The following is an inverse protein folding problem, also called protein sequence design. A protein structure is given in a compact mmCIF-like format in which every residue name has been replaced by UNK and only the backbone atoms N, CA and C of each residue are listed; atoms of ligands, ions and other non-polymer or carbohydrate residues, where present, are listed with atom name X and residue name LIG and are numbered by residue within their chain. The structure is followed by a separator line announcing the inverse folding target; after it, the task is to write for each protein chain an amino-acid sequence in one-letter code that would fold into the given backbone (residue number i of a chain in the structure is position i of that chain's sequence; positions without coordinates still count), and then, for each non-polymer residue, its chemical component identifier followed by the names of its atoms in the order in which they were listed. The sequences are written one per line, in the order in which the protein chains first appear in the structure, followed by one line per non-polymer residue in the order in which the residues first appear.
data_IF_371549635698
#
_entry.id   IF_371549635698
#
_cell.length_a   1.000
_cell.length_b   1.000
_cell.length_c   1.000
_cell.angle_alpha   90.00
_cell.angle_beta   90.00
_cell.angle_gamma   90.00
#
_symmetry.space_group_name_H-M   'P 1'
#
loop_
_entity.id
_entity.type
_entity.pdbx_description
1 polymer ?
#
# COMPACT_ATOMS: atom_id res chain seq x y z
N UNK A 1 1.85 20.61 9.08
CA UNK A 1 3.34 19.93 8.69
C UNK A 1 3.44 20.53 7.78
N UNK A 2 4.74 21.61 7.24
CA UNK A 2 4.66 22.60 6.12
C UNK A 2 5.54 21.81 5.21
N UNK A 3 5.30 21.66 3.99
CA UNK A 3 6.02 20.89 2.66
C UNK A 3 6.96 21.55 2.63
N UNK A 4 8.80 21.37 3.25
CA UNK A 4 9.80 21.95 2.41
C UNK A 4 10.95 20.54 2.09
N UNK A 5 10.39 19.56 1.75
CA UNK A 5 10.85 18.40 1.52
C UNK A 5 11.28 17.85 -0.22
N UNK A 6 10.89 18.21 -1.01
CA UNK A 6 10.80 17.30 -2.36
C UNK A 6 11.96 18.05 -3.34
N UNK A 7 12.84 19.09 -2.80
CA UNK A 7 13.81 19.53 -3.95
C UNK A 7 15.11 18.85 -4.26
N UNK A 8 15.36 18.02 -3.15
CA UNK A 8 16.89 17.18 -3.43
C UNK A 8 16.25 15.84 -3.79
N UNK A 9 14.71 15.67 -3.87
CA UNK A 9 14.98 14.01 -4.23
C UNK A 9 14.53 14.24 -5.78
N UNK A 10 13.84 15.94 -6.16
CA UNK A 10 13.36 15.91 -7.92
C UNK A 10 14.99 16.42 -8.04
N UNK A 11 15.76 16.95 -7.91
CA UNK A 11 17.36 17.11 -8.16
C UNK A 11 17.65 15.79 -8.84
N UNK A 12 18.17 14.63 -7.68
CA UNK A 12 18.44 13.10 -7.55
C UNK A 12 18.00 12.53 -9.08
N UNK A 13 16.32 12.90 -9.38
CA UNK A 13 15.54 12.39 -10.27
C UNK A 13 16.07 12.71 -11.92
N UNK A 14 15.98 14.01 -11.69
CA UNK A 14 16.86 15.25 -12.76
C UNK A 14 18.45 14.29 -13.21
N UNK A 15 19.18 13.94 -12.49
CA UNK A 15 20.43 13.90 -12.62
C UNK A 15 20.37 11.98 -13.47
N UNK A 16 19.84 11.38 -12.48
CA UNK A 16 19.57 9.87 -12.67
C UNK A 16 18.95 9.95 -14.58
N UNK A 17 17.86 10.91 -14.97
CA UNK A 17 17.05 10.62 -15.84
C UNK A 17 18.68 11.07 -16.98
N UNK A 18 18.60 12.67 -16.50
CA UNK A 18 20.12 13.10 -17.58
C UNK A 18 20.98 11.85 -17.60
N UNK A 19 21.63 11.45 -17.09
CA UNK A 19 22.74 10.22 -17.13
C UNK A 19 21.61 9.13 -17.80
N UNK A 20 21.01 8.90 -17.73
CA UNK A 20 20.38 7.28 -18.50
C UNK A 20 20.24 7.87 -20.22
N UNK A 21 19.77 9.26 -19.92
CA UNK A 21 19.51 10.07 -21.44
C UNK A 21 20.86 9.81 -22.40
N UNK A 22 21.78 10.54 -21.63
CA UNK A 22 23.30 10.90 -21.90
C UNK A 22 24.02 9.28 -22.59
N UNK A 23 24.08 8.29 -21.34
CA UNK A 23 24.17 6.66 -21.80
C UNK A 23 24.14 6.22 -23.17
N UNK A 24 22.24 6.70 -23.39
CA UNK A 24 21.32 6.38 -24.46
C UNK A 24 21.70 7.32 -25.50
N UNK A 25 22.27 8.25 -25.42
CA UNK A 25 22.97 9.53 -26.58
C UNK A 25 24.17 8.91 -27.07
N UNK A 26 24.91 8.64 -26.00
CA UNK A 26 26.38 8.02 -26.62
C UNK A 26 26.25 6.66 -27.23
N UNK A 27 25.06 6.19 -26.92
CA UNK A 27 24.95 4.38 -27.46
C UNK A 27 24.18 5.08 -28.89
N UNK A 28 23.55 5.78 -29.50
CA UNK A 28 23.23 5.99 -30.50
C UNK A 28 23.97 6.79 -31.43
N UNK A 29 24.68 7.30 -30.96
CA UNK A 29 26.00 7.97 -32.05
C UNK A 29 27.12 7.02 -32.49
N UNK A 30 27.19 5.35 -32.04
CA UNK A 30 28.40 4.47 -31.99
C UNK A 30 27.70 4.05 -32.63
N UNK A 31 27.69 3.80 -33.97
CA UNK A 31 26.95 2.64 -35.26
C UNK A 31 27.70 1.08 -35.14
N UNK A 32 29.00 1.26 -34.69
CA UNK A 32 30.07 0.22 -34.92
C UNK A 32 30.23 -0.50 -33.51
N UNK A 33 28.87 -0.15 -32.25
CA UNK A 33 28.60 -1.15 -31.04
C UNK A 33 27.66 -1.36 -30.70
N UNK A 34 26.69 -1.10 -32.31
CA UNK A 34 24.80 -1.06 -31.63
C UNK A 34 24.57 -2.65 -31.26
N UNK A 35 24.89 -3.90 -32.01
CA UNK A 35 24.19 -4.97 -31.41
C UNK A 35 24.81 -5.69 -30.38
N UNK A 36 25.74 -5.67 -29.49
CA UNK A 36 26.22 -5.82 -28.51
C UNK A 36 26.06 -5.09 -27.65
N UNK A 37 26.93 -3.70 -27.29
CA UNK A 37 26.71 -2.63 -26.63
C UNK A 37 25.38 -1.97 -25.72
N UNK A 38 24.03 -2.04 -27.09
CA UNK A 38 22.99 -2.09 -25.95
C UNK A 38 22.52 -2.72 -25.26
N UNK A 39 22.61 -3.85 -25.03
CA UNK A 39 21.91 -4.52 -24.36
C UNK A 39 22.71 -4.40 -22.52
N UNK A 40 24.23 -3.89 -22.93
CA UNK A 40 25.26 -4.20 -21.68
C UNK A 40 24.79 -2.91 -21.15
N UNK A 41 24.42 -1.92 -22.17
CA UNK A 41 24.13 -0.21 -21.63
C UNK A 41 22.79 -0.06 -20.96
N UNK A 42 21.71 -0.85 -21.60
CA UNK A 42 20.54 -0.61 -21.07
C UNK A 42 20.60 -1.74 -19.44
N UNK A 43 21.34 -2.78 -19.16
CA UNK A 43 21.41 -3.72 -18.41
C UNK A 43 22.39 -2.43 -17.06
N UNK A 44 22.99 -2.07 -17.57
CA UNK A 44 24.02 -1.17 -16.59
C UNK A 44 23.23 0.22 -15.75
N UNK A 45 22.41 1.06 -17.05
CA UNK A 45 21.25 1.79 -16.58
C UNK A 45 20.29 1.36 -15.70
N UNK A 46 19.89 -0.26 -16.16
CA UNK A 46 19.10 -0.49 -14.99
C UNK A 46 19.44 -1.18 -13.44
N UNK A 47 21.17 -1.37 -13.54
CA UNK A 47 21.79 -1.89 -12.16
C UNK A 47 22.18 -0.32 -11.69
N UNK A 48 21.90 0.98 -12.22
CA UNK A 48 22.35 1.79 -11.56
C UNK A 48 21.23 2.26 -10.80
N UNK A 49 19.98 2.27 -11.68
CA UNK A 49 18.85 3.01 -11.54
C UNK A 49 17.89 1.76 -9.88
N UNK A 50 18.59 0.75 -9.99
CA UNK A 50 18.55 0.01 -8.81
C UNK A 50 18.52 0.16 -7.64
N UNK A 51 20.20 0.06 -7.89
CA UNK A 51 21.25 0.72 -6.72
C UNK A 51 21.32 1.84 -6.06
N UNK A 52 20.58 2.49 -7.08
CA UNK A 52 20.81 4.37 -6.39
C UNK A 52 19.00 4.15 -5.45
N UNK A 53 17.66 3.59 -6.23
CA UNK A 53 16.74 3.08 -5.51
C UNK A 53 16.78 2.12 -3.86
N UNK A 54 17.98 1.55 -3.80
CA UNK A 54 18.39 0.87 -2.66
C UNK A 54 18.98 1.76 -1.94
N UNK A 55 20.27 2.57 -2.34
CA UNK A 55 20.88 3.88 -1.65
C UNK A 55 20.01 4.74 -1.45
N UNK A 56 18.85 4.69 -1.63
CA UNK A 56 17.55 6.20 -1.10
C UNK A 56 16.56 5.42 0.34
N UNK A 57 16.59 3.77 -0.20
CA UNK A 57 16.31 3.33 0.83
C UNK A 57 16.89 3.16 1.96
N UNK A 58 17.81 3.20 2.54
CA UNK A 58 18.81 3.57 3.33
C UNK A 58 19.08 4.99 4.31
N UNK A 59 18.98 5.67 3.53
CA UNK A 59 19.25 7.21 3.97
C UNK A 59 17.84 8.28 4.26
N UNK A 60 16.77 8.01 3.96
CA UNK A 60 15.26 8.80 4.01
C UNK A 60 14.90 8.75 5.43
N UNK A 61 14.19 9.97 5.56
CA UNK A 61 14.04 10.19 7.15
C UNK A 61 12.54 9.42 6.86
N UNK A 62 11.71 9.05 8.12
CA UNK A 62 10.89 8.23 8.55
C UNK A 62 9.41 8.60 7.41
N UNK A 63 9.37 10.18 7.67
CA UNK A 63 7.97 10.49 7.14
C UNK A 63 8.20 10.73 5.26
N UNK A 64 9.24 10.38 5.19
CA UNK A 64 9.61 10.32 3.15
C UNK A 64 9.90 9.03 2.92
N UNK A 65 9.63 7.89 3.30
CA UNK A 65 9.48 6.51 2.89
C UNK A 65 8.33 5.88 2.29
N UNK A 66 7.37 6.35 2.19
CA UNK A 66 5.87 5.79 1.14
C UNK A 66 6.64 6.77 0.08
N UNK A 67 7.30 8.01 -0.48
CA UNK A 67 7.26 8.60 -1.05
C UNK A 67 9.14 7.93 -2.34
N UNK A 68 9.85 7.70 -1.22
CA UNK A 68 10.67 6.94 -1.87
C UNK A 68 10.62 5.50 -2.07
N UNK A 69 9.47 4.77 -1.67
CA UNK A 69 8.76 3.06 -2.04
C UNK A 69 8.49 3.72 -3.41
N UNK A 70 7.07 4.43 -3.84
CA UNK A 70 6.55 4.97 -4.80
C UNK A 70 7.69 4.96 -6.00
N UNK A 71 8.56 5.74 -5.88
CA UNK A 71 9.32 6.05 -6.62
C UNK A 71 10.42 5.28 -7.40
N UNK A 72 10.77 4.07 -6.11
CA UNK A 72 12.10 2.86 -6.19
C UNK A 72 11.01 1.99 -7.32
N UNK A 73 9.70 1.45 -6.41
CA UNK A 73 8.73 0.58 -7.03
C UNK A 73 8.92 0.81 -8.80
N UNK A 74 8.25 2.29 -8.90
CA UNK A 74 7.63 3.01 -10.35
C UNK A 74 8.46 2.76 -10.95
N UNK A 75 10.41 2.99 -10.59
CA UNK A 75 11.49 2.95 -11.48
C UNK A 75 11.21 1.40 -11.42
N UNK A 76 11.52 0.60 -10.91
CA UNK A 76 11.85 -0.93 -10.93
C UNK A 76 11.02 -1.69 -12.05
N UNK A 77 9.29 -1.23 -11.70
CA UNK A 77 8.33 -2.17 -12.87
C UNK A 77 8.94 -1.82 -13.72
N UNK A 78 8.59 -0.18 -14.24
CA UNK A 78 8.25 0.37 -15.81
C UNK A 78 9.95 0.13 -16.08
N UNK A 79 11.09 0.22 -16.10
CA UNK A 79 12.08 0.22 -16.70
C UNK A 79 12.48 -0.40 -17.51
N UNK A 80 12.47 -1.46 -16.92
CA UNK A 80 12.45 -2.64 -17.82
C UNK A 80 11.60 -2.84 -18.98
N UNK A 81 10.21 -3.00 -18.73
CA UNK A 81 9.33 -2.86 -19.76
C UNK A 81 9.38 -1.30 -21.14
N UNK A 82 9.93 -0.90 -20.47
CA UNK A 82 10.12 0.28 -21.18
C UNK A 82 11.73 0.17 -22.51
N UNK A 83 12.57 -0.26 -21.71
CA UNK A 83 13.75 -0.47 -22.04
C UNK A 83 13.57 -2.08 -23.45
N UNK A 84 12.77 -2.92 -22.90
CA UNK A 84 12.09 -4.24 -23.95
C UNK A 84 11.75 -3.23 -24.81
N UNK A 85 10.54 -2.43 -24.77
CA UNK A 85 9.43 -1.93 -25.74
C UNK A 85 10.64 -0.75 -26.61
N UNK A 86 11.71 -0.47 -25.88
CA UNK A 86 12.19 0.61 -27.09
C UNK A 86 13.22 -0.61 -28.04
N UNK A 87 14.10 -1.34 -27.24
CA UNK A 87 14.78 -2.35 -27.66
C UNK A 87 14.01 -3.75 -28.95
N UNK A 88 13.04 -3.45 -28.77
CA UNK A 88 11.25 -4.13 -29.86
C UNK A 88 11.39 -2.90 -31.00
N UNK A 89 11.41 -1.70 -30.63
CA UNK A 89 11.28 -0.65 -31.82
C UNK A 89 12.21 -0.22 -33.06
N UNK A 90 13.49 -0.55 -31.97
CA UNK A 90 14.69 -0.24 -32.83
C UNK A 90 15.33 -1.78 -33.46
N UNK A 91 15.36 -2.54 -33.04
CA UNK A 91 16.02 -3.68 -33.68
C UNK A 91 15.40 -4.51 -34.53
N UNK A 92 13.77 -3.56 -35.23
CA UNK A 92 13.11 -3.92 -35.90
C UNK A 92 12.50 -5.64 -36.13
N UNK A 93 12.78 -6.10 -34.95
CA UNK A 93 12.34 -7.21 -34.49
C UNK A 93 10.92 -7.48 -34.64
N UNK A 94 10.12 -7.88 -35.99
CA UNK A 94 9.03 -8.56 -35.85
C UNK A 94 9.24 -9.72 -35.33
N UNK A 95 9.26 -9.89 -33.86
CA UNK A 95 8.34 -10.78 -33.18
C UNK A 95 7.07 -11.23 -33.71
N UNK A 96 7.07 -11.67 -34.96
CA UNK A 96 6.05 -12.40 -35.36
C UNK A 96 5.84 -13.80 -34.45
N UNK A 97 4.87 -13.50 -33.83
CA UNK A 97 4.37 -13.97 -32.41
C UNK A 97 5.47 -15.37 -32.36
N UNK A 98 6.31 -14.82 -31.19
CA UNK A 98 7.17 -15.43 -30.53
C UNK A 98 7.05 -17.30 -30.80
N UNK A 99 7.81 -17.28 -31.47
CA UNK A 99 8.66 -18.85 -31.49
C UNK A 99 8.24 -19.32 -29.98
N UNK A 100 7.52 -19.69 -29.06
CA UNK A 100 7.67 -19.97 -27.78
C UNK A 100 7.67 -21.28 -27.66
N UNK A 101 7.46 -21.57 -29.26
CA UNK A 101 7.83 -23.95 -29.11
C UNK A 101 8.63 -23.43 -30.17
N UNK A 102 9.92 -22.84 -30.22
CA UNK A 102 10.95 -23.37 -31.06
C UNK A 102 11.81 -24.29 -30.16
N UNK A 103 11.71 -25.31 -30.68
CA UNK A 103 12.41 -26.94 -30.21
C UNK A 103 13.70 -26.55 -29.51
N UNK A 104 13.56 -26.44 -28.11
CA UNK A 104 14.99 -26.06 -27.38
C UNK A 104 15.26 -24.88 -26.44
N UNK A 105 14.55 -23.70 -27.21
CA UNK A 105 14.23 -22.63 -26.28
C UNK A 105 13.32 -22.37 -25.05
N UNK A 106 13.75 -22.71 -23.67
CA UNK A 106 12.91 -22.39 -22.39
C UNK A 106 12.02 -21.37 -22.74
N UNK A 107 10.97 -21.83 -22.63
CA UNK A 107 9.52 -20.88 -22.52
C UNK A 107 10.06 -18.93 -21.82
N UNK A 108 9.95 -17.78 -22.27
CA UNK A 108 10.09 -17.08 -21.62
C UNK A 108 9.38 -16.65 -20.70
N UNK A 109 8.41 -17.57 -20.05
CA UNK A 109 7.44 -17.87 -18.78
C UNK A 109 8.27 -18.65 -17.52
N UNK A 110 9.32 -19.17 -18.05
CA UNK A 110 9.92 -19.88 -16.81
C UNK A 110 11.12 -18.64 -16.08
N UNK A 111 11.25 -17.93 -17.17
CA UNK A 111 12.15 -16.30 -16.78
C UNK A 111 11.72 -15.56 -16.00
N UNK A 112 10.03 -14.97 -16.33
CA UNK A 112 9.02 -14.19 -15.98
C UNK A 112 8.82 -14.51 -14.55
N UNK A 113 8.13 -15.94 -14.45
CA UNK A 113 7.40 -16.34 -13.00
C UNK A 113 8.20 -15.88 -11.99
N UNK A 114 9.54 -16.54 -11.91
CA UNK A 114 10.40 -16.29 -10.84
C UNK A 114 10.69 -14.80 -10.46
N UNK A 115 11.01 -13.97 -11.50
CA UNK A 115 11.21 -12.48 -11.43
C UNK A 115 9.68 -12.05 -10.76
N UNK A 116 8.63 -11.90 -11.39
CA UNK A 116 7.50 -11.76 -10.65
C UNK A 116 7.55 -11.81 -9.52
N UNK A 117 7.85 -12.66 -8.98
CA UNK A 117 7.99 -13.72 -7.56
C UNK A 117 8.72 -12.85 -6.51
N UNK A 118 9.89 -12.67 -7.22
CA UNK A 118 10.83 -11.90 -6.45
C UNK A 118 10.33 -10.71 -6.48
N UNK A 119 10.08 -9.94 -7.53
CA UNK A 119 9.42 -8.87 -7.41
C UNK A 119 8.32 -8.36 -6.47
N UNK A 120 7.50 -9.16 -6.16
CA UNK A 120 6.33 -8.91 -5.26
C UNK A 120 6.68 -9.67 -3.48
N UNK A 121 7.90 -10.32 -3.89
CA UNK A 121 8.17 -10.50 -2.49
C UNK A 121 9.07 -8.94 -1.77
N UNK A 122 9.76 -8.42 -2.41
CA UNK A 122 10.68 -7.33 -2.11
C UNK A 122 9.82 -6.22 -2.10
N UNK A 123 8.63 -6.55 -2.88
CA UNK A 123 7.18 -5.45 -3.10
C UNK A 123 6.80 -5.36 -1.86
N UNK A 124 6.17 -6.51 -1.13
CA UNK A 124 5.36 -7.00 0.72
C UNK A 124 6.34 -6.46 1.65
N UNK A 125 7.72 -6.51 1.24
CA UNK A 125 8.72 -6.11 1.95
C UNK A 125 8.74 -4.67 2.23
N UNK A 126 9.09 -3.95 1.09
CA UNK A 126 9.09 -2.18 1.33
C UNK A 126 7.95 -1.86 1.59
N UNK A 127 6.99 -2.34 0.89
CA UNK A 127 5.58 -1.73 1.59
C UNK A 127 5.56 -1.66 2.90
N UNK A 128 5.90 -3.27 3.83
CA UNK A 128 6.40 -3.08 5.43
C UNK A 128 6.84 -2.01 5.81
N UNK A 129 8.05 -2.05 5.41
CA UNK A 129 9.81 -0.79 6.16
C UNK A 129 8.73 0.48 5.87
N UNK A 130 8.15 0.83 4.55
CA UNK A 130 7.77 2.52 4.20
C UNK A 130 6.79 2.79 5.46
N UNK A 131 5.53 1.90 6.10
CA UNK A 131 5.21 2.05 7.28
C UNK A 131 5.52 1.72 8.10
N UNK A 132 6.85 1.80 8.68
CA UNK A 132 7.46 2.00 10.05
C UNK A 132 7.79 2.88 10.78
N UNK A 133 7.15 2.98 11.69
CA UNK A 133 7.43 3.90 12.87
C UNK A 133 8.15 3.75 13.89
N UNK A 134 9.26 4.45 14.34
CA UNK A 134 10.12 4.00 15.73
C UNK A 134 10.02 4.82 16.86
N UNK A 135 10.24 4.16 17.91
CA UNK A 135 9.35 4.48 19.04
C UNK A 135 10.21 5.86 19.27
N UNK A 136 9.37 7.01 19.93
CA UNK A 136 9.93 8.06 20.19
C UNK A 136 10.99 8.32 20.91
N UNK A 137 11.78 9.05 20.90
CA UNK A 137 12.64 9.16 21.45
C UNK A 137 12.47 9.08 22.70
N UNK A 138 13.89 8.62 23.72
CA UNK A 138 13.92 8.84 25.01
C UNK A 138 12.41 7.83 25.31
N UNK A 139 11.59 7.39 25.05
CA UNK A 139 10.69 6.01 25.03
C UNK A 139 11.33 5.08 25.66
N UNK A 140 11.28 4.29 27.09
CA UNK A 140 10.84 3.08 27.52
C UNK A 140 9.77 1.98 26.81
N UNK A 141 10.41 1.07 26.36
CA UNK A 141 9.53 -0.19 26.18
C UNK A 141 8.71 -0.81 27.49
N UNK A 142 7.26 -0.62 27.62
CA UNK A 142 6.72 -1.64 28.22
C UNK A 142 6.45 -2.83 28.23
N UNK A 143 5.58 -3.74 29.13
CA UNK A 143 5.42 -5.08 28.67
C UNK A 143 4.33 -4.94 27.49
N UNK A 144 4.40 -5.90 26.70
CA UNK A 144 3.13 -5.87 25.75
C UNK A 144 1.39 -6.04 26.01
N UNK A 145 2.00 -6.75 27.82
CA UNK A 145 0.30 -7.00 27.98
C UNK A 145 -0.03 -5.81 28.63
N UNK A 146 1.10 -4.71 29.34
CA UNK A 146 0.70 -3.62 29.54
C UNK A 146 0.09 -2.46 28.72
N UNK A 147 1.00 -2.20 27.21
CA UNK A 147 0.55 -1.75 26.11
C UNK A 147 -0.93 -1.73 25.64
N UNK A 148 -1.49 -3.58 25.31
CA UNK A 148 -2.29 -4.35 25.31
C UNK A 148 -3.83 -3.76 25.96
N UNK A 149 -3.38 -3.45 27.50
CA UNK A 149 -4.35 -3.30 28.63
C UNK A 149 -4.42 -1.77 28.10
N UNK A 150 -3.32 -1.13 27.69
CA UNK A 150 -3.65 0.90 27.36
C UNK A 150 -4.46 0.79 26.15
N UNK A 151 -4.36 0.04 25.24
CA UNK A 151 -5.05 0.13 24.07
C UNK A 151 -6.54 -0.28 24.53
N UNK A 152 -6.88 -1.33 25.40
CA UNK A 152 -8.19 -1.80 25.48
C UNK A 152 -9.13 -0.31 25.77
N UNK A 153 -8.55 -0.08 26.96
CA UNK A 153 -9.14 1.31 27.94
C UNK A 153 -9.44 2.60 26.88
N UNK A 154 -8.91 2.36 25.65
CA UNK A 154 -9.14 3.88 24.61
C UNK A 154 -10.54 3.52 24.44
N UNK A 155 -11.04 2.55 24.70
CA UNK A 155 -12.31 2.10 24.35
C UNK A 155 -13.70 3.07 25.38
N UNK A 156 -13.31 3.35 26.26
CA UNK A 156 -13.53 3.60 27.52
C UNK A 156 -13.87 5.16 27.31
N UNK A 157 -13.62 5.93 26.45
CA UNK A 157 -13.94 7.59 26.21
C UNK A 157 -15.09 7.97 24.88
N UNK A 158 -15.64 8.15 24.79
CA UNK A 158 -16.87 9.22 23.37
C UNK A 158 -15.27 9.28 22.53
N UNK A 159 -14.22 9.38 22.59
CA UNK A 159 -13.20 10.14 21.80
C UNK A 159 -13.06 10.18 20.59
N UNK A 160 -12.87 8.74 20.53
CA UNK A 160 -12.66 7.95 19.27
C UNK A 160 -13.85 7.20 18.39
N UNK A 161 -14.13 6.97 16.99
CA UNK A 161 -15.05 7.01 16.33
C UNK A 161 -14.68 5.44 16.03
N UNK A 162 -13.54 4.67 16.65
CA UNK A 162 -13.68 2.61 16.58
C UNK A 162 -13.79 2.36 18.04
N UNK A 163 -14.20 0.98 17.95
CA UNK A 163 -13.72 0.31 19.04
C UNK A 163 -13.16 -0.74 19.34
N UNK A 164 -12.00 -0.60 20.22
CA UNK A 164 -10.43 -1.32 20.15
C UNK A 164 -11.42 -3.05 20.97
N UNK A 165 -11.28 -3.79 20.54
CA UNK A 165 -11.44 -5.28 21.12
C UNK A 165 -10.82 -6.39 21.28
N UNK A 166 -10.32 -7.34 22.20
CA UNK A 166 -9.39 -8.51 22.02
C UNK A 166 -9.31 -9.16 21.46
N UNK A 167 -8.05 -9.73 20.71
CA UNK A 167 -7.82 -10.32 19.66
C UNK A 167 -8.14 -12.19 19.78
N UNK A 168 -7.96 -13.11 19.29
CA UNK A 168 -8.36 -14.12 19.45
C UNK A 168 -6.76 -14.68 19.83
N UNK A 169 -5.48 -14.05 20.01
CA UNK A 169 -4.48 -14.25 20.72
C UNK A 169 -4.50 -13.67 21.88
N UNK A 170 -3.70 -13.82 22.93
CA UNK A 170 -3.16 -12.71 23.91
C UNK A 170 -2.24 -11.73 23.59
N UNK A 171 -1.71 -11.74 22.38
CA UNK A 171 -0.50 -10.92 21.54
C UNK A 171 -1.15 -9.99 20.91
N UNK A 172 -2.92 -10.21 20.48
CA UNK A 172 -3.29 -9.57 19.72
C UNK A 172 -4.55 -8.78 20.02
N UNK A 173 -4.62 -7.97 19.17
CA UNK A 173 -5.77 -6.68 19.90
C UNK A 173 -6.56 -6.19 17.93
N UNK A 174 -7.72 -6.09 18.30
CA UNK A 174 -8.50 -5.90 16.86
C UNK A 174 -9.12 -4.48 17.46
N UNK A 175 -9.47 -3.48 15.93
CA UNK A 175 -9.88 -1.88 16.38
C UNK A 175 -10.94 -2.05 15.29
N UNK A 176 -12.02 -1.78 15.48
CA UNK A 176 -12.76 -2.00 14.31
C UNK A 176 -13.40 -0.55 14.30
N UNK A 177 -13.96 0.33 13.14
CA UNK A 177 -14.66 0.86 13.15
C UNK A 177 -15.90 1.08 11.75
N UNK A 178 -16.89 1.07 12.04
CA UNK A 178 -18.02 1.18 11.21
C UNK A 178 -18.71 2.37 10.78
N UNK A 179 -18.26 2.71 9.97
CA UNK A 179 -18.31 4.34 9.40
C UNK A 179 -19.76 4.50 8.41
N UNK A 180 -19.54 3.39 7.90
CA UNK A 180 -20.97 3.55 7.40
C UNK A 180 -21.94 2.18 7.67
N UNK A 181 -23.33 2.19 8.00
CA UNK A 181 -24.47 1.60 8.02
C UNK A 181 -25.64 2.45 7.71
N UNK A 182 -26.11 2.32 6.68
CA UNK A 182 -27.02 3.03 5.90
C UNK A 182 -27.98 2.04 5.38
N UNK A 183 -29.45 2.63 5.76
CA UNK A 183 -30.43 1.92 4.23
C UNK A 183 -31.13 3.57 3.97
N UNK A 184 -31.43 3.47 2.88
CA UNK A 184 -31.82 4.58 2.51
C UNK A 184 -32.86 4.01 1.30
N UNK A 185 -34.23 4.65 0.69
CA UNK A 185 -35.36 4.41 -0.08
C UNK A 185 -34.79 6.12 -1.73
N UNK A 186 -34.64 5.38 -2.65
CA UNK A 186 -34.56 6.18 -3.58
C UNK A 186 -35.32 5.36 -4.93
N UNK A 187 -36.62 6.15 -5.47
CA UNK A 187 -37.31 6.13 -6.65
C UNK A 187 -37.96 4.49 -6.75
N UNK A 188 -38.38 3.86 -5.81
CA UNK A 188 -38.81 2.59 -5.65
C UNK A 188 -37.63 1.32 -5.48
N UNK A 189 -36.96 1.99 -4.99
CA UNK A 189 -35.54 0.64 -4.77
C UNK A 189 -35.19 0.97 -3.32
N UNK A 190 -34.83 0.17 -2.63
CA UNK A 190 -34.38 -0.30 -1.34
C UNK A 190 -32.94 -0.29 -1.62
N UNK A 191 -31.95 0.84 -0.93
CA UNK A 191 -30.42 0.55 -0.76
C UNK A 191 -29.75 0.25 0.69
N UNK A 192 -28.76 -0.28 0.90
CA UNK A 192 -27.88 -0.72 2.66
C UNK A 192 -26.75 -0.73 1.72
N UNK A 193 -25.97 0.14 3.09
CA UNK A 193 -24.65 0.43 2.59
C UNK A 193 -24.17 -0.21 4.28
N UNK A 194 -22.80 -1.51 4.24
CA UNK A 194 -22.75 -1.47 5.30
C UNK A 194 -20.76 -1.19 4.90
N UNK A 195 -19.95 -0.86 5.61
CA UNK A 195 -18.88 -0.49 5.53
C UNK A 195 -18.30 -0.62 6.80
N UNK A 196 -16.74 -1.41 7.01
CA UNK A 196 -15.96 -1.69 7.85
C UNK A 196 -14.85 -1.21 7.76
N UNK A 197 -14.25 -0.62 8.48
CA UNK A 197 -12.43 -0.72 8.80
C UNK A 197 -12.07 -1.50 10.03
N UNK A 198 -11.16 -2.65 9.89
CA UNK A 198 -10.62 -3.31 10.65
C UNK A 198 -9.08 -3.21 11.17
N UNK A 199 -8.12 -2.95 11.77
CA UNK A 199 -7.24 -2.98 11.84
C UNK A 199 -6.94 -3.77 13.38
N UNK A 200 -5.77 -4.78 13.00
CA UNK A 200 -5.56 -6.19 13.79
C UNK A 200 -3.86 -5.67 14.37
N UNK A 201 -3.42 -5.73 15.67
CA UNK A 201 -2.52 -5.33 15.54
C UNK A 201 -1.82 -6.22 16.56
N UNK A 202 -0.68 -6.99 16.62
CA UNK A 202 -0.13 -8.22 16.89
C UNK A 202 1.40 -7.51 17.85
N UNK A 203 1.47 -8.38 18.81
CA UNK A 203 2.61 -7.19 19.53
C UNK A 203 3.65 -8.71 19.70
N UNK A 204 5.17 -8.15 19.25
CA UNK A 204 5.87 -8.83 19.23
C UNK A 204 7.17 -8.47 20.62
N UNK A 205 6.70 -9.03 21.49
CA UNK A 205 7.94 -8.85 22.75
C UNK A 205 9.64 -8.76 22.68
N UNK A 206 9.83 -9.66 21.64
CA UNK A 206 10.86 -9.89 21.44
C UNK A 206 11.68 -8.79 20.90
N UNK A 207 11.39 -7.89 19.67
CA UNK A 207 11.73 -6.95 19.40
C UNK A 207 10.78 -5.32 19.46
N UNK A 208 10.17 -5.66 20.47
CA UNK A 208 9.31 -4.49 20.52
C UNK A 208 7.96 -3.98 19.35
N UNK A 209 8.15 -4.69 18.59
CA UNK A 209 7.11 -4.33 17.38
C UNK A 209 5.60 -4.18 17.21
N UNK A 210 4.71 -3.66 17.37
CA UNK A 210 3.58 -3.85 16.79
C UNK A 210 3.15 -4.09 15.63
N UNK A 211 3.14 -5.06 15.14
CA UNK A 211 2.31 -5.48 14.15
C UNK A 211 1.13 -4.67 13.63
N UNK A 212 0.81 -4.27 12.26
CA UNK A 212 -0.59 -3.76 12.51
C UNK A 212 -1.13 -4.55 10.83
N UNK A 213 -1.91 -4.38 10.41
CA UNK A 213 -2.79 -5.19 9.41
C UNK A 213 -3.93 -4.90 9.16
N UNK A 214 -4.21 -4.21 8.26
CA UNK A 214 -5.81 -3.26 7.86
C UNK A 214 -6.55 -4.27 6.99
N UNK A 215 -7.14 -4.26 7.30
CA UNK A 215 -8.58 -4.66 6.55
C UNK A 215 -9.89 -4.03 5.98
N UNK A 216 -10.34 -3.92 5.36
CA UNK A 216 -11.41 -2.62 4.84
C UNK A 216 -12.39 -4.31 4.09
N UNK A 217 -13.23 -4.06 4.37
CA UNK A 217 -15.00 -4.76 3.93
C UNK A 217 -16.18 -3.97 3.71
N UNK A 218 -16.84 -3.44 2.51
CA UNK A 218 -17.94 -2.90 2.03
C UNK A 218 -18.61 -3.83 1.51
N UNK A 219 -20.13 -3.90 2.13
CA UNK A 219 -21.25 -4.85 1.53
C UNK A 219 -22.63 -3.38 0.94
N UNK A 220 -22.72 -3.92 -0.28
CA UNK A 220 -23.83 -3.07 -0.67
C UNK A 220 -25.35 -3.81 -1.23
N UNK A 221 -26.04 -3.93 -1.06
CA UNK A 221 -27.68 -4.01 -1.77
C UNK A 221 -28.50 -3.30 -1.48
N UNK A 222 -28.84 -3.96 -2.90
CA UNK A 222 -30.03 -3.23 -3.47
C UNK A 222 -31.77 -3.79 -4.01
N UNK A 223 -32.43 -3.44 -3.53
CA UNK A 223 -33.88 -4.10 -3.92
C UNK A 223 -34.61 -3.12 -4.82
N UNK A 224 -35.22 -3.55 -6.10
CA UNK A 224 -36.47 -2.67 -6.71
C UNK A 224 -37.05 -3.92 -7.41
N UNK A 225 -38.05 -3.36 -8.61
CA UNK A 225 -39.00 -4.17 -9.13
C UNK A 225 -38.24 -4.81 -10.05
N UNK A 226 -37.04 -4.60 -10.76
CA UNK A 226 -36.02 -4.81 -11.26
C UNK A 226 -35.02 -6.15 -10.55
N UNK A 227 -35.21 -6.68 -9.17
CA UNK A 227 -34.83 -7.75 -9.07
C UNK A 227 -33.82 -6.95 -7.99
N UNK A 228 -33.06 -7.91 -6.78
CA UNK A 228 -31.94 -7.99 -6.12
C UNK A 228 -30.37 -7.88 -6.77
N UNK A 229 -29.61 -6.89 -6.38
CA UNK A 229 -28.56 -6.80 -6.42
C UNK A 229 -27.36 -6.62 -5.23
N UNK A 230 -26.72 -7.67 -5.11
CA UNK A 230 -25.60 -7.85 -4.26
C UNK A 230 -24.45 -7.71 -4.55
N UNK A 231 -23.44 -6.65 -3.70
CA UNK A 231 -21.94 -6.50 -4.18
C UNK A 231 -21.12 -6.53 -2.79
N UNK A 232 -19.99 -6.95 -2.74
CA UNK A 232 -19.50 -7.53 -1.79
C UNK A 232 -17.45 -7.17 -2.53
N UNK A 233 -17.21 -6.51 -1.02
CA UNK A 233 -16.06 -5.94 -1.38
C UNK A 233 -15.17 -5.90 -0.16
N UNK A 234 -14.11 -6.89 0.09
CA UNK A 234 -13.07 -6.95 0.79
C UNK A 234 -11.37 -6.48 0.16
N UNK A 235 -10.79 -6.06 0.73
CA UNK A 235 -9.25 -5.72 0.88
C UNK A 235 -8.45 -6.39 2.12
N UNK A 236 -7.76 -6.94 1.68
CA UNK A 236 -6.95 -7.72 2.72
C UNK A 236 -5.90 -7.36 2.62
N UNK A 237 -4.83 -6.96 3.59
CA UNK A 237 -3.26 -6.43 3.74
C UNK A 237 -2.92 -5.51 2.85
N UNK A 238 -3.92 -4.00 2.22
CA UNK A 238 -3.38 -2.90 1.75
C UNK A 238 -2.96 -1.84 2.87
N UNK A 239 -1.44 -1.95 2.48
CA UNK A 239 -0.92 -0.93 3.83
C UNK A 239 -1.81 0.46 3.14
N UNK A 240 -2.24 1.02 3.84
CA UNK A 240 -3.45 2.36 3.22
C UNK A 240 -2.47 3.57 3.54
N UNK A 241 -1.68 4.14 2.74
CA UNK A 241 -0.57 5.05 2.47
C UNK A 241 -2.24 6.21 3.20
N UNK A 242 -3.38 6.18 2.23
CA UNK A 242 -4.19 7.43 2.57
C UNK A 242 -5.23 6.98 2.12
N UNK A 243 -6.73 7.32 2.57
CA UNK A 243 -7.79 6.89 2.46
C UNK A 243 -8.46 7.80 3.19
N UNK A 244 -9.54 8.73 2.09
CA UNK A 244 -10.35 9.05 2.80
C UNK A 244 -11.80 9.27 1.46
N UNK A 245 -12.69 8.84 2.26
CA UNK A 245 -14.35 8.76 1.63
C UNK A 245 -15.01 9.62 2.02
N UNK A 246 -15.72 10.35 1.44
CA UNK A 246 -16.88 11.23 1.65
C UNK A 246 -17.84 10.90 0.71
N UNK A 247 -18.67 10.28 1.03
CA UNK A 247 -20.38 10.37 0.22
C UNK A 247 -21.49 11.41 0.81
N UNK A 248 -22.21 11.34 0.08
CA UNK A 248 -23.13 12.08 0.45
C UNK A 248 -24.33 11.31 -0.47
N UNK A 249 -25.42 10.47 0.45
CA UNK A 249 -26.27 9.66 -0.50
C UNK A 249 -28.07 10.85 -0.05
N UNK A 250 -28.52 10.57 -1.20
CA UNK A 250 -29.47 11.74 -0.87
C UNK A 250 -30.78 10.52 -1.66
N UNK A 251 -31.54 10.76 -0.36
CA UNK A 251 -33.04 9.48 -0.63
C UNK A 251 -33.44 9.87 0.93
N UNK A 252 -34.50 8.75 0.97
CA UNK A 252 -35.55 8.88 2.38
C UNK A 252 -34.70 8.00 3.16
N UNK A 253 -34.05 8.40 4.60
CA UNK A 253 -33.39 7.43 5.30
C UNK A 253 -34.19 6.65 5.76
N UNK A 254 -34.02 5.20 6.05
CA UNK A 254 -34.45 4.56 7.32
C UNK A 254 -33.82 4.02 7.95
N UNK A 255 -33.94 4.69 9.28
CA UNK A 255 -33.99 3.86 10.60
C UNK A 255 -34.49 3.37 11.65
N UNK A 256 -34.37 2.19 12.60
CA UNK A 256 -35.07 1.25 12.77
C UNK A 256 -36.17 1.12 12.33
N UNK A 257 -36.41 0.84 11.04
CA UNK A 257 -37.80 0.54 10.22
C UNK A 257 -38.97 1.60 10.07
N UNK A 258 -37.89 2.92 10.35
CA UNK A 258 -39.01 4.17 9.99
C UNK A 258 -38.57 4.98 9.05
N UNK A 259 -38.96 5.25 8.13
CA UNK A 259 -38.72 6.52 7.28
C UNK A 259 -38.40 7.60 8.28
N UNK A 260 -37.32 8.36 8.27
CA UNK A 260 -36.71 9.69 8.42
C UNK A 260 -36.35 10.47 7.35
N UNK A 261 -37.00 11.49 7.58
CA UNK A 261 -37.40 12.81 6.82
C UNK A 261 -35.70 13.65 6.82
N UNK A 262 -34.54 12.57 6.55
CA UNK A 262 -33.73 13.02 6.17
C UNK A 262 -33.03 13.09 5.19
N UNK A 263 -33.23 13.68 3.90
CA UNK A 263 -32.46 13.76 2.44
C UNK A 263 -31.60 13.48 2.03
N UNK A 264 -30.65 13.53 3.28
CA UNK A 264 -29.26 13.32 2.63
C UNK A 264 -28.38 12.69 3.95
N UNK A 265 -27.82 11.63 3.59
CA UNK A 265 -26.72 10.70 4.74
C UNK A 265 -25.31 11.21 4.00
N UNK A 266 -24.55 12.23 5.07
CA UNK A 266 -23.39 11.98 4.36
C UNK A 266 -22.04 11.61 6.02
N UNK A 267 -21.59 10.76 5.17
CA UNK A 267 -20.34 10.22 6.02
C UNK A 267 -18.93 10.80 5.68
N UNK A 268 -18.18 11.06 6.49
CA UNK A 268 -16.57 10.87 6.16
C UNK A 268 -15.94 10.08 7.00
N UNK A 269 -14.79 9.42 6.28
CA UNK A 269 -13.73 8.44 6.78
C UNK A 269 -12.76 8.46 6.40
N UNK A 270 -11.58 8.61 7.42
CA UNK A 270 -10.63 9.27 7.53
C UNK A 270 -9.44 8.12 8.10
N UNK A 271 -8.87 7.09 7.79
CA UNK A 271 -7.72 5.86 7.96
C UNK A 271 -7.19 6.68 9.40
N UNK A 272 -6.45 7.85 8.97
CA UNK A 272 -5.92 8.43 10.10
C UNK A 272 -6.57 8.56 10.88
N UNK A 273 -7.66 8.56 11.35
CA UNK A 273 -8.57 9.14 12.83
C UNK A 273 -8.25 7.66 13.67
N UNK A 274 -7.89 6.51 12.84
CA UNK A 274 -8.08 5.03 13.32
C UNK A 274 -6.02 5.36 13.98
N UNK A 275 -5.48 5.20 12.94
CA UNK A 275 -4.22 4.69 12.65
C UNK A 275 -3.22 5.58 13.85
N UNK A 276 -3.52 7.31 13.75
CA UNK A 276 -2.50 7.92 14.45
C UNK A 276 -3.01 7.79 16.00
N UNK A 277 -4.11 7.93 16.69
CA UNK A 277 -4.21 7.34 17.87
C UNK A 277 -3.44 6.38 18.58
N UNK A 278 -3.31 4.96 17.62
CA UNK A 278 -2.94 4.04 17.89
C UNK A 278 -1.57 4.08 17.37
N UNK A 279 -0.73 4.69 16.74
CA UNK A 279 0.47 4.67 16.50
C UNK A 279 1.33 5.59 17.88
N UNK A 280 0.92 6.86 17.77
CA UNK A 280 1.00 7.78 18.87
C UNK A 280 1.36 7.30 20.40
N UNK A 281 0.04 6.18 20.74
CA UNK A 281 0.04 5.43 21.76
C UNK A 281 1.51 4.20 22.29
N UNK A 282 1.71 3.83 20.72
CA UNK A 282 2.34 2.41 20.89
C UNK A 282 3.67 3.26 20.71
N UNK A 283 4.21 4.29 19.88
CA UNK A 283 5.54 4.90 19.69
C UNK A 283 5.74 5.46 21.25
N UNK A 284 4.66 6.47 21.45
CA UNK A 284 5.05 6.70 23.13
C UNK A 284 5.94 6.11 24.35
N UNK A 285 4.87 4.61 23.74
CA UNK A 285 5.62 3.59 25.01
C UNK A 285 6.80 2.19 24.38
N UNK A 286 7.53 3.38 24.14
CA UNK A 286 8.86 2.72 23.20
C UNK A 286 8.61 1.63 22.52
N UNK A 287 7.19 1.09 21.74
CA UNK A 287 7.50 0.38 20.61
C UNK A 287 7.85 0.55 18.98
N UNK A 288 7.74 -0.35 18.32
CA UNK A 288 7.85 0.05 16.66
C UNK A 288 6.30 0.27 15.99
N UNK A 289 5.94 1.03 16.10
CA UNK A 289 4.61 0.41 14.78
C UNK A 289 4.82 0.66 13.34
N UNK A 290 4.75 -0.65 13.39
CA UNK A 290 5.10 -1.02 12.05
C UNK A 290 3.67 -1.74 11.25
N UNK A 291 3.14 -1.11 10.50
CA UNK A 291 1.99 -1.81 9.14
C UNK A 291 2.33 -2.58 8.45
N UNK A 292 1.93 -4.09 8.55
CA UNK A 292 2.60 -5.22 7.44
C UNK A 292 1.14 -5.22 6.68
N UNK A 293 1.31 -5.93 5.43
CA UNK A 293 0.60 -6.55 4.40
C UNK A 293 0.14 -8.30 5.00
N UNK A 294 0.89 -8.38 5.32
CA UNK A 294 0.85 -10.25 6.36
C UNK A 294 1.13 -10.49 7.10
N UNK A 295 1.07 -11.10 8.45
CA UNK A 295 1.97 -11.58 9.78
C UNK A 295 2.75 -12.69 8.88
N UNK A 296 3.66 -12.62 8.30
CA UNK A 296 4.71 -12.97 7.89
C UNK A 296 6.51 -12.46 8.11
N UNK A 297 6.58 -12.61 9.29
CA UNK A 297 7.44 -12.05 10.17
C UNK A 297 9.45 -12.31 9.50
N UNK A 298 9.45 -13.25 8.38
CA UNK A 298 10.53 -13.65 7.62
C UNK A 298 10.46 -11.95 6.45
N UNK A 299 9.22 -12.15 5.67
CA UNK A 299 9.08 -11.77 4.10
C UNK A 299 8.96 -10.08 5.02
N UNK A 300 8.11 -9.72 5.84
CA UNK A 300 7.89 -8.48 5.67
C UNK A 300 8.36 -7.59 7.12
N UNK A 301 9.37 -8.47 7.85
CA UNK A 301 10.68 -8.11 8.96
C UNK A 301 10.03 -7.81 9.64
#
# INVERSE_FOLDING_TARGET
MEGKGTGPALAAMGVTTALALLLIYIAWKRPDLHDHMLGAVLGGILLVAVLAGVILFFVLPDNRRPTAFFLTFFVTLTLPGSVFLIARAYSGLRLNSYDLDAPGMPSPLLFLLPYIVVMALLFLRMVSWSMTFEPAPGSHAISAQDLRQRMLVMNSGAEFPFTVSPGKRADEVIVDWKYADAAWLDLMRIHKISSLSRITIRFDETDHTARVHEQEIQFNASGGLDGLNLSFNMKWGAVTFYEHHKETVYGIQIEHGRPVAKLSYSYEFDIREMRDPLLKLTTENGWRFKCVPLFVKWLTG
#
